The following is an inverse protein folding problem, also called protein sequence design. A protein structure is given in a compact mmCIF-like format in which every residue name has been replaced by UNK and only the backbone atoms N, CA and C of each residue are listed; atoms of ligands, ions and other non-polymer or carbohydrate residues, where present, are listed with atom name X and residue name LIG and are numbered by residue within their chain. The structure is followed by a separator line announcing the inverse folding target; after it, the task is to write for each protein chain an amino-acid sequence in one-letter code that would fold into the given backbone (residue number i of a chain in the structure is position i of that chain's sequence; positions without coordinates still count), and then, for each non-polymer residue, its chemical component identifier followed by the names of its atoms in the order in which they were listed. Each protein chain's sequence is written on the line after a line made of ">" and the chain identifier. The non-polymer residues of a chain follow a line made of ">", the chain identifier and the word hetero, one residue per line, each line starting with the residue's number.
data_IF_299198227464
#
_entry.id   IF_299198227464
#
_cell.length_a   1.000
_cell.length_b   1.000
_cell.length_c   1.000
_cell.angle_alpha   90.00
_cell.angle_beta   90.00
_cell.angle_gamma   90.00
#
_symmetry.space_group_name_H-M   'P 1'
#
loop_
_entity.id
_entity.type
_entity.pdbx_description
1 polymer ?
#
# COMPACT_ATOMS: atom_id res chain seq x y z
N UNK A 1 -13.08 25.26 19.43
CA UNK A 1 -12.82 24.10 19.23
C UNK A 1 -12.97 24.04 17.57
N UNK A 2 -12.41 24.07 17.02
CA UNK A 2 -12.01 24.45 15.58
C UNK A 2 -12.80 23.74 14.14
N UNK A 3 -13.29 24.32 13.72
CA UNK A 3 -14.45 23.83 12.28
C UNK A 3 -14.03 22.52 11.97
N UNK A 4 -14.17 21.81 11.67
CA UNK A 4 -14.12 20.23 11.27
C UNK A 4 -15.02 20.30 10.47
N UNK A 5 -14.18 20.89 9.26
CA UNK A 5 -14.31 20.65 8.04
C UNK A 5 -15.79 19.55 7.35
N UNK A 6 -16.80 20.25 7.21
CA UNK A 6 -17.71 19.34 6.82
C UNK A 6 -18.05 19.47 5.39
N UNK A 7 -17.80 18.25 4.78
CA UNK A 7 -17.58 17.95 3.26
C UNK A 7 -19.07 18.53 2.79
N UNK A 8 -19.48 18.91 1.41
CA UNK A 8 -20.76 19.01 1.08
C UNK A 8 -21.37 18.08 0.76
N UNK A 9 -22.89 17.44 0.75
CA UNK A 9 -23.14 16.34 0.13
C UNK A 9 -22.57 15.67 -1.15
N UNK A 10 -22.45 16.50 -2.11
CA UNK A 10 -21.39 16.23 -3.50
C UNK A 10 -20.19 15.47 -3.18
N UNK A 11 -19.51 16.50 -1.97
CA UNK A 11 -17.94 15.85 -1.87
C UNK A 11 -18.28 14.90 -1.25
N UNK A 12 -18.80 14.39 -0.54
CA UNK A 12 -19.18 13.09 0.28
C UNK A 12 -19.46 11.75 -0.64
N UNK A 13 -20.58 12.42 -1.45
CA UNK A 13 -20.53 11.47 -2.79
C UNK A 13 -19.88 10.90 -3.60
N UNK A 14 -18.98 12.14 -3.74
CA UNK A 14 -17.60 12.05 -4.34
C UNK A 14 -16.99 10.59 -4.24
N UNK A 15 -16.34 11.13 -2.81
CA UNK A 15 -15.28 10.19 -1.55
C UNK A 15 -15.97 8.42 -1.30
N UNK A 16 -17.53 8.80 -1.39
CA UNK A 16 -17.91 7.51 -0.53
C UNK A 16 -17.91 6.66 -2.01
N UNK A 17 -18.35 7.05 -3.31
CA UNK A 17 -18.20 6.54 -4.49
C UNK A 17 -17.05 6.06 -4.76
N UNK A 18 -15.62 7.11 -4.74
CA UNK A 18 -14.24 6.43 -4.84
C UNK A 18 -14.34 5.00 -4.36
N UNK A 19 -14.79 5.16 -2.76
CA UNK A 19 -14.54 4.01 -1.79
C UNK A 19 -15.12 2.70 -2.20
N UNK A 20 -16.30 3.19 -2.55
CA UNK A 20 -17.76 2.14 -3.01
C UNK A 20 -16.66 0.87 -4.27
N UNK A 21 -16.06 1.56 -5.27
CA UNK A 21 -15.18 1.50 -6.93
C UNK A 21 -14.53 0.44 -6.22
N UNK A 22 -13.45 1.10 -5.36
CA UNK A 22 -12.26 0.60 -4.99
C UNK A 22 -12.90 -0.95 -4.48
N UNK A 23 -13.46 -0.88 -3.69
CA UNK A 23 -14.04 -2.06 -2.63
C UNK A 23 -14.54 -3.25 -3.77
N UNK A 24 -14.89 -2.79 -4.60
CA UNK A 24 -16.04 -3.60 -5.26
C UNK A 24 -15.59 -4.35 -6.37
N UNK A 25 -14.65 -3.50 -7.15
CA UNK A 25 -14.02 -3.27 -8.50
C UNK A 25 -12.70 -3.99 -8.32
N UNK A 26 -11.93 -3.34 -7.51
CA UNK A 26 -10.39 -3.23 -6.87
C UNK A 26 -9.90 -1.98 -7.52
N UNK A 27 -10.53 -0.95 -8.32
CA UNK A 27 -10.02 -0.06 -8.80
C UNK A 27 -10.54 0.90 -8.59
N UNK A 28 -10.02 2.69 -8.68
CA UNK A 28 -10.87 3.87 -7.91
C UNK A 28 -11.53 4.03 -9.45
N UNK A 29 -12.45 5.04 -9.66
CA UNK A 29 -13.21 5.33 -10.48
C UNK A 29 -12.88 6.09 -11.56
N UNK A 30 -12.94 6.04 -13.02
CA UNK A 30 -12.78 7.05 -13.96
C UNK A 30 -13.49 8.41 -14.05
N UNK A 31 -13.02 9.18 -14.39
CA UNK A 31 -13.73 10.13 -14.87
C UNK A 31 -15.16 10.62 -15.73
N UNK A 32 -15.48 9.34 -16.38
CA UNK A 32 -16.07 9.48 -17.02
C UNK A 32 -17.65 8.65 -15.94
N UNK A 33 -17.22 7.53 -14.90
CA UNK A 33 -17.81 7.00 -14.12
C UNK A 33 -18.37 8.23 -13.24
N UNK A 34 -17.07 8.85 -12.58
CA UNK A 34 -17.97 9.79 -11.68
C UNK A 34 -18.53 11.49 -12.46
N UNK A 35 -18.56 11.21 -13.46
CA UNK A 35 -19.30 12.16 -14.39
C UNK A 35 -21.03 11.69 -14.27
N UNK A 36 -21.16 10.60 -14.42
CA UNK A 36 -22.24 9.33 -14.35
C UNK A 36 -23.03 9.62 -12.97
N UNK A 37 -22.31 9.24 -11.68
CA UNK A 37 -22.63 9.22 -10.26
C UNK A 37 -23.06 10.62 -10.23
N UNK A 38 -22.20 11.55 -10.61
CA UNK A 38 -22.65 13.41 -9.88
C UNK A 38 -23.48 14.19 -10.95
N UNK A 39 -24.29 13.41 -12.00
CA UNK A 39 -25.09 13.46 -12.70
C UNK A 39 -24.60 15.19 -13.56
N UNK A 40 -23.28 15.03 -13.79
CA UNK A 40 -22.56 15.88 -14.80
C UNK A 40 -21.91 15.92 -16.12
N UNK A 41 -22.18 16.94 -16.91
CA UNK A 41 -21.54 16.68 -18.14
C UNK A 41 -20.10 17.31 -18.37
N UNK A 42 -19.66 17.78 -17.44
CA UNK A 42 -18.00 17.92 -17.63
C UNK A 42 -17.52 17.21 -16.67
N UNK A 43 -16.22 17.25 -17.31
CA UNK A 43 -15.22 16.51 -16.99
C UNK A 43 -14.52 17.73 -15.55
N UNK A 44 -14.55 18.90 -15.95
CA UNK A 44 -14.19 19.49 -15.18
C UNK A 44 -14.31 19.88 -13.66
N UNK A 45 -15.79 19.88 -13.53
CA UNK A 45 -16.46 19.97 -12.35
C UNK A 45 -16.05 18.49 -11.44
N UNK A 46 -15.66 17.56 -12.40
CA UNK A 46 -15.51 16.32 -11.35
C UNK A 46 -14.21 16.23 -11.22
N UNK A 47 -13.30 17.44 -11.62
CA UNK A 47 -11.41 17.27 -11.31
C UNK A 47 -12.18 18.78 -10.30
N UNK A 48 -12.51 19.41 -10.11
CA UNK A 48 -12.74 20.53 -9.07
C UNK A 48 -13.00 19.77 -7.66
N UNK A 49 -14.42 18.88 -7.75
CA UNK A 49 -14.23 17.97 -6.71
C UNK A 49 -13.14 17.23 -5.87
N UNK A 50 -12.20 16.54 -6.81
CA UNK A 50 -11.02 15.80 -7.02
C UNK A 50 -10.06 16.97 -6.01
N UNK A 51 -9.81 17.51 -6.73
CA UNK A 51 -8.55 18.62 -6.14
C UNK A 51 -9.29 19.12 -4.48
N UNK A 52 -10.64 19.19 -4.62
CA UNK A 52 -11.03 20.10 -3.50
C UNK A 52 -10.58 18.77 -2.09
N UNK A 53 -11.12 17.15 -2.10
CA UNK A 53 -10.82 16.56 -1.50
C UNK A 53 -9.36 16.08 -1.40
N UNK A 54 -8.49 16.21 -2.35
CA UNK A 54 -7.19 16.37 -2.43
C UNK A 54 -6.35 17.62 -1.77
N UNK A 55 -6.89 18.69 -1.45
CA UNK A 55 -6.83 20.04 -0.78
C UNK A 55 -7.31 19.43 0.75
N UNK A 56 -7.77 18.70 0.79
CA UNK A 56 -8.83 18.75 2.46
C UNK A 56 -7.75 17.09 2.61
N UNK A 57 -6.60 16.94 2.48
CA UNK A 57 -6.08 15.75 2.57
C UNK A 57 -6.95 14.38 2.50
N UNK A 58 -7.89 14.22 1.97
CA UNK A 58 -8.90 13.13 2.26
C UNK A 58 -8.41 12.20 0.92
N UNK A 59 -8.16 12.43 -0.13
CA UNK A 59 -7.66 11.66 -1.16
C UNK A 59 -6.05 12.44 -1.63
N UNK A 60 -5.30 11.44 -2.70
CA UNK A 60 -4.07 11.76 -3.33
C UNK A 60 -4.39 11.29 -5.01
N UNK A 61 -3.70 12.07 -5.44
CA UNK A 61 -3.17 11.47 -6.80
C UNK A 61 -1.86 11.16 -7.07
N UNK A 62 -1.67 10.00 -7.41
CA UNK A 62 -0.18 9.31 -7.60
C UNK A 62 0.30 10.24 -9.34
N UNK A 63 1.31 10.76 -9.44
CA UNK A 63 1.28 11.43 -10.60
C UNK A 63 1.81 10.05 -11.35
N UNK A 64 1.84 9.54 -12.85
CA UNK A 64 2.22 9.26 -13.75
C UNK A 64 1.05 7.72 -13.74
N UNK A 65 0.46 7.60 -12.83
CA UNK A 65 -0.49 6.30 -12.81
C UNK A 65 -2.13 6.77 -13.57
N UNK A 66 -2.26 6.16 -14.56
CA UNK A 66 -3.64 6.48 -15.00
C UNK A 66 -4.83 6.06 -14.32
N UNK A 67 -4.57 5.08 -13.29
CA UNK A 67 -5.44 4.86 -12.16
C UNK A 67 -4.94 5.42 -10.50
N UNK A 68 -3.82 5.93 -10.94
CA UNK A 68 -3.57 6.70 -9.49
C UNK A 68 -4.50 7.33 -7.63
N UNK A 69 -5.80 7.05 -8.00
CA UNK A 69 -6.66 7.68 -6.92
C UNK A 69 -6.55 6.63 -5.45
N UNK A 70 -5.97 7.55 -4.49
CA UNK A 70 -5.67 7.01 -3.44
C UNK A 70 -6.70 7.52 -2.11
N UNK A 71 -7.51 6.70 -1.26
CA UNK A 71 -8.00 7.63 -0.17
C UNK A 71 -7.03 7.87 0.78
N UNK A 72 -7.24 8.59 1.68
CA UNK A 72 -6.05 8.85 2.88
C UNK A 72 -6.71 8.63 4.19
N UNK A 73 -6.33 8.89 4.97
CA UNK A 73 -6.43 7.95 6.11
C UNK A 73 -7.37 8.80 6.85
N UNK A 74 -7.48 10.54 7.09
CA UNK A 74 -8.38 11.15 6.93
C UNK A 74 -9.85 10.87 6.26
N UNK A 75 -9.65 10.68 4.91
CA UNK A 75 -11.02 10.28 4.03
C UNK A 75 -11.47 8.81 4.48
N UNK A 76 -11.13 7.79 4.88
CA UNK A 76 -11.99 6.78 5.79
C UNK A 76 -12.27 7.30 6.94
N UNK A 77 -11.98 8.05 7.87
CA UNK A 77 -12.18 8.40 9.39
C UNK A 77 -13.03 9.46 8.69
N UNK A 78 -13.41 10.26 7.53
CA UNK A 78 -14.68 10.67 7.51
C UNK A 78 -15.93 10.07 6.93
N UNK A 79 -15.27 8.84 6.62
CA UNK A 79 -16.49 8.24 5.87
C UNK A 79 -17.08 7.29 6.56
N UNK A 80 -16.41 6.93 8.42
CA UNK A 80 -16.77 5.81 9.00
C UNK A 80 -16.50 4.86 8.51
N UNK A 81 -15.93 4.67 7.38
CA UNK A 81 -15.52 3.10 6.93
C UNK A 81 -14.75 2.93 7.20
N UNK A 82 -14.43 1.57 7.06
CA UNK A 82 -12.79 0.46 7.21
C UNK A 82 -11.92 0.77 5.91
N UNK A 83 -10.68 0.78 6.10
CA UNK A 83 -9.74 0.79 5.38
C UNK A 83 -9.33 -0.01 4.41
N UNK A 84 -9.04 0.70 3.50
CA UNK A 84 -9.04 -0.48 2.02
C UNK A 84 -7.49 -0.27 1.92
N UNK A 85 -6.59 -1.48 2.21
CA UNK A 85 -5.20 -1.95 1.83
C UNK A 85 -5.40 -2.39 0.74
N UNK A 86 -4.40 -1.74 -0.46
CA UNK A 86 -4.15 -2.65 -1.64
C UNK A 86 -3.14 -3.77 -1.27
N UNK A 87 -3.85 -4.80 -1.54
CA UNK A 87 -2.68 -6.46 -1.56
C UNK A 87 -1.65 -6.54 -3.34
N UNK A 88 -0.08 -6.09 -2.98
CA UNK A 88 0.14 -6.85 -4.39
C UNK A 88 0.28 -8.55 -4.35
N UNK A 89 -0.45 -9.23 -3.70
CA UNK A 89 -0.26 -10.59 -4.06
C UNK A 89 0.86 -11.08 -3.22
N UNK A 90 1.73 -12.15 -3.86
CA UNK A 90 2.35 -13.22 -3.34
C UNK A 90 3.69 -12.54 -3.53
N UNK A 91 4.37 -12.34 -2.90
CA UNK A 91 6.03 -11.80 -2.88
C UNK A 91 6.83 -13.29 -2.75
N UNK A 92 7.21 -13.75 -3.75
CA UNK A 92 7.68 -14.94 -3.97
C UNK A 92 9.26 -14.59 -4.53
N UNK A 93 10.43 -15.07 -4.01
CA UNK A 93 11.36 -14.94 -4.60
C UNK A 93 11.50 -15.88 -6.12
N UNK A 94 11.85 -14.92 -7.20
CA UNK A 94 11.58 -14.82 -8.31
C UNK A 94 11.63 -13.70 -9.17
N UNK A 95 11.74 -13.81 -10.79
CA UNK A 95 11.55 -12.29 -10.99
C UNK A 95 9.97 -12.31 -11.07
N UNK A 96 9.32 -11.00 -10.33
CA UNK A 96 8.37 -10.57 -10.19
C UNK A 96 8.09 -9.51 -11.32
N UNK A 97 6.72 -9.95 -12.13
CA UNK A 97 6.16 -8.68 -13.07
C UNK A 97 5.04 -8.24 -12.50
N UNK A 98 5.22 -6.82 -12.33
CA UNK A 98 3.98 -6.30 -11.82
C UNK A 98 3.21 -5.77 -12.87
N UNK A 99 1.70 -5.81 -12.54
CA UNK A 99 1.09 -4.90 -13.41
C UNK A 99 0.04 -4.57 -11.96
N UNK A 100 -0.43 -3.01 -12.42
CA UNK A 100 -1.69 -2.41 -10.96
C UNK A 100 -2.77 -3.29 -11.28
N UNK A 101 -3.24 -3.85 -12.45
CA UNK A 101 -4.20 -4.78 -12.21
C UNK A 101 -4.54 -6.14 -11.62
N UNK A 102 -3.32 -6.32 -11.21
CA UNK A 102 -3.65 -7.90 -9.90
C UNK A 102 -3.72 -7.51 -8.68
N UNK A 103 -4.48 -6.26 -8.31
CA UNK A 103 -4.42 -5.75 -6.77
C UNK A 103 -5.67 -6.41 -6.61
N UNK A 104 -5.70 -7.33 -5.12
CA UNK A 104 -6.79 -7.16 -4.44
C UNK A 104 -7.05 -6.43 -3.31
N UNK A 105 -8.00 -5.51 -3.10
CA UNK A 105 -8.49 -4.88 -2.09
C UNK A 105 -8.63 -5.61 -0.56
N UNK A 106 -7.95 -5.40 0.47
CA UNK A 106 -8.58 -5.82 1.43
C UNK A 106 -9.25 -4.94 2.85
N UNK A 107 -10.13 -4.57 3.66
CA UNK A 107 -10.84 -4.25 4.22
C UNK A 107 -9.85 -4.39 5.49
N UNK A 108 -9.46 -3.57 6.52
CA UNK A 108 -8.95 -3.47 7.84
C UNK A 108 -9.73 -2.69 8.43
N UNK A 109 -9.74 -2.79 10.12
CA UNK A 109 -10.48 -2.40 11.08
C UNK A 109 -9.63 -1.34 12.04
N UNK A 110 -8.57 -0.94 11.68
CA UNK A 110 -8.16 -0.15 12.81
C UNK A 110 -6.65 0.50 13.54
N UNK A 111 -6.63 1.83 13.10
CA UNK A 111 -5.81 2.86 13.88
C UNK A 111 -4.32 3.18 13.31
N UNK A 112 -3.52 2.06 12.87
CA UNK A 112 -2.25 2.28 12.23
C UNK A 112 -1.59 2.10 11.41
N UNK A 113 -2.76 1.99 10.61
CA UNK A 113 -2.17 2.23 8.93
C UNK A 113 -2.46 3.79 8.20
N UNK A 114 -0.73 3.81 7.79
CA UNK A 114 -0.45 5.05 7.34
C UNK A 114 -1.06 5.40 6.01
N UNK A 115 -0.74 6.03 5.43
CA UNK A 115 -0.93 6.58 3.70
C UNK A 115 0.37 5.75 3.38
N UNK A 116 0.38 5.42 2.33
CA UNK A 116 1.09 4.83 1.30
C UNK A 116 1.74 3.07 2.03
N UNK A 117 1.01 2.58 2.35
CA UNK A 117 1.14 0.99 2.51
C UNK A 117 0.22 0.13 1.70
N UNK A 118 0.99 -0.99 1.44
CA UNK A 118 0.10 -2.10 0.76
C UNK A 118 0.80 -3.56 1.41
N UNK A 119 0.35 -4.72 0.90
CA UNK A 119 0.20 -6.22 1.92
C UNK A 119 0.79 -6.99 0.82
N UNK A 120 1.66 -7.61 1.32
CA UNK A 120 2.43 -8.78 0.53
C UNK A 120 1.85 -9.88 1.14
N UNK A 121 1.88 -11.40 0.19
CA UNK A 121 2.18 -12.24 0.97
C UNK A 121 3.38 -13.21 0.87
N UNK A 122 4.08 -13.71 2.09
CA UNK A 122 5.58 -14.62 2.59
C UNK A 122 5.08 -15.46 0.94
N UNK A 123 5.96 -16.10 0.78
CA UNK A 123 6.75 -17.00 0.08
C UNK A 123 7.50 -17.59 0.39
N UNK A 124 7.42 -18.84 0.87
CA UNK A 124 8.69 -19.82 1.61
C UNK A 124 9.15 -18.88 3.38
N UNK A 125 9.83 -20.28 3.96
CA UNK A 125 10.10 -20.22 5.23
C UNK A 125 11.90 -18.90 5.47
N UNK A 126 12.40 -18.36 4.53
CA UNK A 126 13.25 -17.67 4.92
C UNK A 126 13.26 -16.39 5.66
N UNK A 127 12.26 -16.32 6.20
CA UNK A 127 11.50 -15.25 7.66
C UNK A 127 11.70 -15.73 8.79
N UNK A 128 11.08 -17.36 8.96
CA UNK A 128 10.58 -17.60 9.78
C UNK A 128 11.56 -17.68 11.46
N UNK A 129 12.48 -17.35 11.34
CA UNK A 129 13.38 -17.11 12.42
C UNK A 129 12.79 -15.28 13.30
N UNK A 130 12.19 -14.83 12.20
CA UNK A 130 11.44 -13.23 12.16
C UNK A 130 10.37 -13.47 12.65
N UNK A 131 9.66 -14.65 12.79
CA UNK A 131 7.67 -14.29 12.69
C UNK A 131 7.31 -14.43 11.86
N UNK A 132 7.87 -14.56 10.62
CA UNK A 132 7.52 -14.48 9.10
C UNK A 132 7.28 -15.77 8.73
N UNK A 133 5.80 -16.29 9.01
CA UNK A 133 5.80 -17.77 7.94
C UNK A 133 5.04 -18.02 6.80
N UNK A 134 5.54 -18.98 5.90
CA UNK A 134 4.63 -18.92 4.43
C UNK A 134 3.51 -18.72 4.43
N UNK A 135 2.77 -17.75 3.99
CA UNK A 135 1.29 -17.87 3.96
C UNK A 135 0.72 -16.65 4.54
N UNK A 136 1.61 -15.60 5.33
CA UNK A 136 1.43 -14.49 6.33
C UNK A 136 1.27 -13.71 5.55
N UNK A 137 0.52 -12.68 5.86
CA UNK A 137 0.09 -10.94 5.02
C UNK A 137 1.13 -10.27 5.69
N UNK A 138 1.96 -9.46 4.84
CA UNK A 138 2.96 -8.61 6.25
C UNK A 138 2.21 -7.20 5.74
N UNK A 139 2.39 -6.06 6.78
CA UNK A 139 1.92 -4.79 6.14
C UNK A 139 3.10 -4.44 5.88
N UNK A 140 3.03 -3.45 4.67
CA UNK A 140 4.50 -2.66 4.22
C UNK A 140 4.62 -1.23 4.07
N UNK A 141 5.26 -0.45 4.69
CA UNK A 141 5.15 0.80 4.45
C UNK A 141 6.15 1.09 3.45
N UNK A 142 5.90 2.51 2.32
CA UNK A 142 6.86 2.32 0.88
C UNK A 142 7.78 3.42 2.03
N UNK A 143 9.06 3.49 1.87
CA UNK A 143 10.03 4.36 2.41
C UNK A 143 11.05 4.81 1.51
N UNK A 144 11.30 5.79 1.44
CA UNK A 144 13.37 5.95 1.31
C UNK A 144 14.50 5.88 2.16
N UNK A 145 13.94 5.89 3.50
CA UNK A 145 14.90 6.16 4.61
C UNK A 145 14.86 4.47 4.84
N UNK A 146 16.22 3.99 5.17
CA UNK A 146 16.16 2.48 5.96
C UNK A 146 17.17 2.47 6.86
N UNK A 147 17.05 1.71 7.87
CA UNK A 147 17.92 1.78 9.03
C UNK A 147 17.99 -0.14 9.44
N UNK A 148 19.48 0.42 9.84
CA UNK A 148 20.15 -1.42 10.24
C UNK A 148 19.16 -2.16 11.61
N UNK A 149 18.94 -3.49 10.79
CA UNK A 149 18.17 -4.30 11.68
C UNK A 149 16.56 -4.34 11.13
N UNK A 150 16.19 -3.48 10.06
CA UNK A 150 14.61 -3.19 9.47
C UNK A 150 14.49 -4.18 8.65
N UNK A 151 13.29 -5.17 8.73
CA UNK A 151 12.85 -6.09 7.75
C UNK A 151 12.38 -4.93 6.88
N UNK A 152 12.63 -5.41 5.51
CA UNK A 152 12.74 -4.53 4.48
C UNK A 152 12.06 -5.42 3.53
N UNK A 153 11.41 -4.63 2.48
CA UNK A 153 11.16 -5.36 0.87
C UNK A 153 12.14 -4.32 0.05
N UNK A 154 12.60 -5.19 -0.85
CA UNK A 154 13.60 -5.22 -2.02
C UNK A 154 13.15 -5.54 -3.13
N UNK A 155 13.93 -5.23 -4.33
CA UNK A 155 14.05 -5.94 -5.38
C UNK A 155 15.46 -5.70 -5.60
N UNK A 156 15.74 -7.34 -6.15
CA UNK A 156 17.14 -7.48 -6.54
C UNK A 156 16.75 -8.18 -7.96
N UNK A 157 17.76 -7.85 -9.00
CA UNK A 157 17.61 -8.50 -10.06
C UNK A 157 16.44 -9.34 -11.06
N UNK A 158 15.54 -8.25 -10.67
CA UNK A 158 13.72 -8.16 -10.61
C UNK A 158 12.92 -9.09 -10.06
N UNK A 159 13.42 -9.54 -8.83
CA UNK A 159 13.05 -10.49 -7.88
C UNK A 159 12.88 -9.46 -6.78
N UNK A 160 11.25 -9.82 -6.63
CA UNK A 160 10.74 -9.40 -4.90
C UNK A 160 11.18 -9.96 -4.05
N UNK A 161 11.74 -9.46 -2.62
CA UNK A 161 12.09 -9.99 -1.76
C UNK A 161 12.13 -9.63 -0.21
N UNK A 162 11.52 -10.10 1.20
CA UNK A 162 11.54 -9.57 2.18
C UNK A 162 12.49 -10.16 3.08
N UNK A 163 13.53 -9.33 3.24
CA UNK A 163 14.40 -9.84 4.22
C UNK A 163 14.98 -8.78 5.36
N UNK A 164 16.03 -8.97 6.46
CA UNK A 164 16.40 -7.95 7.29
C UNK A 164 17.19 -7.29 6.53
N UNK A 165 17.76 -5.88 6.55
CA UNK A 165 18.55 -5.11 6.30
C UNK A 165 19.81 -5.23 7.21
N UNK A 166 20.80 -5.33 6.82
CA UNK A 166 22.10 -5.24 7.94
C UNK A 166 23.31 -4.60 6.75
N UNK A 167 23.94 -4.06 8.15
CA UNK A 167 24.88 -3.09 7.60
C UNK A 167 25.79 -3.44 8.95
N UNK A 168 26.84 -4.17 8.95
CA UNK A 168 27.90 -4.39 9.17
C UNK A 168 29.41 -3.76 8.64
N UNK A 169 30.02 -3.02 9.49
CA UNK A 169 31.48 -2.77 9.00
C UNK A 169 31.57 -2.26 7.67
N UNK A 170 30.47 -1.26 7.42
CA UNK A 170 30.67 -0.30 5.84
C UNK A 170 30.10 -1.10 4.89
N UNK A 171 29.65 -2.59 5.31
CA UNK A 171 28.90 -3.41 4.18
C UNK A 171 27.60 -3.98 4.47
N UNK A 172 26.77 -3.39 3.11
CA UNK A 172 25.30 -3.81 4.00
C UNK A 172 24.59 -4.98 2.42
N UNK A 173 23.98 -5.97 3.46
CA UNK A 173 23.22 -7.52 2.73
C UNK A 173 22.02 -7.29 3.43
N UNK A 174 21.24 -7.93 2.68
CA UNK A 174 19.88 -8.67 2.62
C UNK A 174 20.04 -10.23 3.42
N UNK A 175 19.40 -10.25 4.93
CA UNK A 175 19.73 -10.94 6.10
C UNK A 175 18.40 -11.69 5.77
N UNK A 176 18.35 -13.45 5.43
CA UNK A 176 17.38 -14.69 5.79
C UNK A 176 17.44 -14.46 7.35
N UNK A 177 16.39 -14.31 8.05
CA UNK A 177 15.93 -15.12 8.80
C UNK A 177 15.33 -16.54 9.20
N UNK A 178 16.94 -17.36 8.13
CA UNK A 178 16.34 -18.67 8.08
C UNK A 178 17.85 -19.32 7.94
N UNK A 179 18.92 -19.90 8.84
CA UNK A 179 19.88 -20.31 8.50
C UNK A 179 20.31 -21.06 7.32
N UNK A 180 19.21 -21.83 6.67
CA UNK A 180 19.12 -22.20 5.70
C UNK A 180 19.92 -21.92 4.24
N UNK A 181 19.37 -20.63 4.49
CA UNK A 181 19.84 -19.44 3.25
C UNK A 181 20.66 -18.29 3.33
N UNK A 182 21.50 -18.03 2.57
CA UNK A 182 23.18 -17.31 2.68
C UNK A 182 22.19 -15.63 2.55
N UNK A 183 23.34 -14.87 2.93
CA UNK A 183 23.35 -13.37 2.77
C UNK A 183 23.16 -12.93 1.71
N UNK A 184 22.62 -12.02 1.24
CA UNK A 184 22.75 -11.65 -0.21
C UNK A 184 23.21 -10.01 0.24
N UNK A 185 24.19 -9.95 -1.08
CA UNK A 185 24.47 -9.06 -1.06
C UNK A 185 24.06 -8.06 -1.41
N UNK A 186 24.12 -6.52 -1.40
CA UNK A 186 23.63 -5.39 -2.17
C UNK A 186 24.22 -4.54 -2.87
N UNK A 187 24.05 -5.02 -3.99
CA UNK A 187 24.32 -4.37 -5.55
C UNK A 187 23.68 -3.03 -6.46
N UNK A 188 24.41 -2.05 -6.78
CA UNK A 188 23.71 -1.17 -7.66
C UNK A 188 22.45 -0.66 -8.04
N UNK A 189 21.95 -2.11 -8.45
CA UNK A 189 20.72 -2.33 -9.29
C UNK A 189 19.43 -2.85 -7.90
N UNK A 190 20.09 -3.29 -6.86
CA UNK A 190 19.27 -3.78 -5.82
C UNK A 190 18.52 -1.84 -5.51
N UNK A 191 16.52 -2.58 -5.53
CA UNK A 191 16.43 -0.98 -4.76
C UNK A 191 15.37 -1.59 -3.57
N UNK A 192 15.64 -1.18 -2.39
CA UNK A 192 14.70 -0.79 -1.04
C UNK A 192 13.43 -0.19 -1.60
N UNK A 193 12.12 -0.93 -1.19
CA UNK A 193 11.48 0.00 -1.75
C UNK A 193 10.02 -0.19 -0.02
N UNK A 194 10.38 -0.41 0.72
CA UNK A 194 9.81 -0.40 2.07
C UNK A 194 9.90 -1.43 3.13
N UNK A 195 9.12 -0.59 4.09
CA UNK A 195 9.18 -1.62 5.89
C UNK A 195 8.31 -2.32 5.78
N UNK A 196 8.56 -3.70 6.20
CA UNK A 196 7.36 -4.23 6.97
C UNK A 196 7.06 -4.06 8.55
N UNK A 197 6.31 -3.57 9.11
CA UNK A 197 5.66 -2.65 10.09
C UNK A 197 4.54 -3.35 10.85
N UNK A 198 4.26 -4.69 10.64
CA UNK A 198 3.45 -5.62 10.96
C UNK A 198 3.24 -6.65 10.16
N UNK A 199 1.80 -7.82 10.65
CA UNK A 199 1.34 -8.86 9.77
C UNK A 199 0.08 -8.95 10.14
N UNK A 200 -0.29 -9.57 9.19
CA UNK A 200 -2.05 -9.49 9.49
C UNK A 200 -2.23 -11.22 9.22
N UNK A 201 -2.85 -11.82 10.34
CA UNK A 201 -3.90 -13.22 10.16
C UNK A 201 -2.30 -13.74 10.81
N UNK A 202 -2.51 -14.29 12.12
CA UNK A 202 -1.75 -15.59 12.81
C UNK A 202 -2.45 -16.12 13.72
N UNK A 203 -3.17 -17.47 13.51
CA UNK A 203 -3.56 -17.75 14.78
C UNK A 203 -2.63 -17.60 15.59
N UNK A 204 -3.38 -16.78 17.03
CA UNK A 204 -2.40 -17.25 17.80
C UNK A 204 -2.86 -18.30 18.48
N UNK A 205 -2.00 -19.27 18.48
CA UNK A 205 -1.79 -20.82 19.20
C UNK A 205 -1.79 -20.46 21.03
#
# INVERSE_FOLDING_TARGET
>A
MSSLNVLTKRQEQVLKFIYTSIKSSGYPPTLADLREELDVSSNQAVLDFLKILENKKLIKKEEGAARGLKILKKGFEVLGVKTLIPSLGIVAAGPFKYSMEDLEWKEFGDAKITDDIFLAKISGDSMIGAGLADGDHVIIQKSQEFRNGEIVLARDNNEMTIKTLVSDNGRSYLKPENPKYKNIPIYPETRLIGKVIGKIGGKRK
#
